data_IF_216138877274
#
_entry.id   IF_216138877274
#
_cell.length_a   1.000
_cell.length_b   1.000
_cell.length_c   1.000
_cell.angle_alpha   90.00
_cell.angle_beta   90.00
_cell.angle_gamma   90.00
#
_symmetry.space_group_name_H-M   'P 1'
#
loop_
_entity.id
_entity.type
_entity.pdbx_description
1 polymer ?
#
# COMPACT_ATOMS: atom_id res chain seq x y z
N UNK A 1 5.34 20.69 13.69
CA UNK A 1 4.46 19.40 13.37
C UNK A 1 3.45 20.05 12.13
N UNK A 2 2.46 21.36 12.84
CA UNK A 2 1.94 21.29 11.46
C UNK A 2 2.71 21.53 10.22
N UNK A 3 3.80 22.34 10.06
CA UNK A 3 4.30 21.68 8.58
C UNK A 3 4.14 20.48 7.71
N UNK A 4 4.57 19.35 8.44
CA UNK A 4 3.88 18.63 7.57
C UNK A 4 3.32 17.94 6.88
N UNK A 5 1.60 18.08 8.06
CA UNK A 5 0.47 18.12 7.66
C UNK A 5 0.15 19.13 6.26
N UNK A 6 1.01 20.05 5.95
CA UNK A 6 0.16 20.96 5.00
C UNK A 6 1.38 21.14 3.39
N UNK A 7 2.44 20.58 3.89
CA UNK A 7 3.19 19.56 2.47
C UNK A 7 2.40 18.70 2.23
N UNK A 8 1.83 17.67 2.52
CA UNK A 8 0.99 16.77 1.91
C UNK A 8 -0.07 17.44 0.78
N UNK A 9 -0.64 18.52 1.09
CA UNK A 9 -1.96 19.20 0.64
C UNK A 9 -1.38 19.82 -0.75
N UNK A 10 -0.09 20.44 -0.40
CA UNK A 10 0.22 21.80 -1.48
C UNK A 10 1.40 20.88 -2.59
N UNK A 11 1.64 19.64 -2.46
CA UNK A 11 2.60 19.13 -3.77
C UNK A 11 1.58 18.31 -4.85
N UNK A 12 1.36 19.28 -5.73
CA UNK A 12 0.83 19.01 -6.83
C UNK A 12 -0.10 18.38 -7.50
N UNK A 13 -1.18 18.71 -7.76
CA UNK A 13 -2.40 18.21 -8.07
C UNK A 13 -3.03 17.85 -10.15
N UNK A 14 -1.45 17.87 -10.14
CA UNK A 14 -1.83 17.06 -11.86
C UNK A 14 -1.26 15.96 -12.26
N UNK A 15 -0.96 14.87 -11.35
CA UNK A 15 -0.38 13.65 -12.13
C UNK A 15 -0.39 12.70 -11.17
N UNK A 16 -1.35 11.64 -10.90
CA UNK A 16 -1.33 10.31 -9.73
C UNK A 16 -0.85 9.67 -10.95
N UNK A 17 0.13 8.83 -10.16
CA UNK A 17 0.65 7.49 -10.77
C UNK A 17 0.42 6.46 -10.46
N UNK A 18 0.17 5.74 -10.81
CA UNK A 18 -0.65 3.94 -10.13
C UNK A 18 -0.17 3.12 -10.92
N UNK A 19 0.52 2.24 -10.23
CA UNK A 19 1.26 1.09 -10.75
C UNK A 19 0.45 -0.31 -9.77
N UNK A 20 -0.02 -1.18 -11.24
CA UNK A 20 -0.68 -2.25 -10.83
C UNK A 20 0.49 -3.18 -11.59
N UNK A 21 0.18 -3.94 -10.14
CA UNK A 21 1.51 -5.61 -9.98
C UNK A 21 0.26 -6.44 -10.52
N UNK A 22 -0.10 -6.47 -11.50
CA UNK A 22 -1.33 -7.73 -11.75
C UNK A 22 -0.48 -8.77 -12.31
N UNK A 23 -1.09 -10.13 -11.10
CA UNK A 23 -1.05 -11.97 -11.43
C UNK A 23 -2.16 -11.86 -11.83
N UNK A 24 -3.60 -11.71 -13.13
CA UNK A 24 -4.65 -12.29 -13.38
C UNK A 24 -5.75 -12.20 -13.09
N UNK A 25 -6.94 -12.95 -13.55
CA UNK A 25 -8.34 -12.26 -13.49
C UNK A 25 -8.96 -13.30 -12.57
N UNK A 26 -8.81 -13.10 -11.40
CA UNK A 26 -9.55 -14.28 -10.24
C UNK A 26 -10.11 -13.20 -9.37
N UNK A 27 -10.91 -13.50 -8.52
CA UNK A 27 -12.03 -13.22 -7.30
C UNK A 27 -10.71 -12.95 -6.36
N UNK A 28 -10.45 -11.22 -5.75
CA UNK A 28 -10.02 -11.17 -4.86
C UNK A 28 -10.44 -11.06 -3.68
N UNK A 29 -10.01 -12.04 -2.58
CA UNK A 29 -10.61 -12.15 -1.45
C UNK A 29 -10.26 -11.67 0.09
N UNK A 30 -9.01 -11.48 -0.09
CA UNK A 30 -8.60 -10.62 0.95
C UNK A 30 -7.62 -9.83 0.68
N UNK A 31 -7.59 -8.73 1.45
CA UNK A 31 -7.32 -7.71 1.22
C UNK A 31 -6.14 -6.48 2.43
N UNK A 32 -4.79 -6.29 2.28
CA UNK A 32 -4.00 -5.67 3.07
C UNK A 32 -3.94 -4.32 2.74
N UNK A 33 -4.39 -3.35 3.33
CA UNK A 33 -4.33 -2.10 3.25
C UNK A 33 -3.32 -1.59 3.85
N UNK A 34 -2.24 -0.72 3.45
CA UNK A 34 -1.22 -0.02 4.25
C UNK A 34 -1.62 1.25 3.55
N UNK A 35 -0.60 2.04 4.89
CA UNK A 35 -1.47 3.81 5.42
C UNK A 35 -2.75 3.91 5.24
N UNK A 36 -3.83 3.62 6.24
CA UNK A 36 -5.30 3.60 5.80
C UNK A 36 -5.46 4.98 5.87
N UNK A 37 -6.78 4.97 5.26
CA UNK A 37 -7.13 6.73 4.89
C UNK A 37 -8.60 6.20 4.71
N UNK A 38 -9.70 7.37 4.10
CA UNK A 38 -10.98 7.24 4.05
C UNK A 38 -11.32 5.83 2.58
N UNK A 39 -10.12 5.90 1.73
CA UNK A 39 -10.42 4.94 0.65
C UNK A 39 -10.21 3.62 1.49
N UNK A 40 -10.03 3.03 2.50
CA UNK A 40 -10.39 1.81 2.88
C UNK A 40 -11.40 1.68 3.52
N UNK A 41 -12.61 2.79 4.20
CA UNK A 41 -13.50 2.74 4.14
C UNK A 41 -14.54 2.46 2.97
N UNK A 42 -14.03 3.21 1.82
CA UNK A 42 -14.71 2.83 0.71
C UNK A 42 -14.56 1.74 0.43
N UNK A 43 -13.36 1.17 0.51
CA UNK A 43 -13.32 -0.56 0.24
C UNK A 43 -14.12 -1.14 1.06
N UNK A 44 -14.55 -1.26 2.07
CA UNK A 44 -15.36 -1.82 3.25
C UNK A 44 -16.82 -1.32 2.87
N UNK A 45 -17.33 -0.42 3.04
CA UNK A 45 -18.70 -0.25 1.99
C UNK A 45 -19.04 -0.54 0.73
N UNK A 46 -18.23 -1.07 -0.29
CA UNK A 46 -18.31 -1.48 -1.33
C UNK A 46 -18.16 -3.31 -1.34
N UNK A 47 -18.10 -4.00 -0.12
CA UNK A 47 -18.29 -5.34 0.34
C UNK A 47 -16.90 -5.66 0.62
N UNK A 48 -15.76 -5.10 0.24
CA UNK A 48 -14.32 -5.68 0.78
C UNK A 48 -14.09 -6.13 2.19
N UNK A 49 -15.11 -7.04 2.53
CA UNK A 49 -15.15 -7.02 4.21
C UNK A 49 -13.97 -7.45 4.67
N UNK A 50 -13.41 -8.35 4.10
CA UNK A 50 -12.03 -9.50 4.51
C UNK A 50 -10.62 -8.78 3.88
N UNK A 51 -11.08 -7.44 5.18
CA UNK A 51 -9.33 -6.44 4.60
C UNK A 51 -9.08 -6.18 6.00
N UNK A 52 -7.36 -5.77 6.19
CA UNK A 52 -6.63 -5.33 7.13
C UNK A 52 -6.50 -4.40 7.13
N UNK A 53 -5.99 -3.45 7.62
CA UNK A 53 -5.76 -1.98 7.59
C UNK A 53 -4.13 -2.41 8.47
N UNK A 54 -3.53 -1.83 8.01
CA UNK A 54 -2.07 -1.35 9.06
C UNK A 54 -0.90 -0.46 8.51
N UNK A 55 -0.89 0.64 9.74
CA UNK A 55 0.28 1.70 9.76
C UNK A 55 0.96 1.79 10.66
N UNK A 56 2.35 1.84 10.46
CA UNK A 56 3.55 2.08 11.69
C UNK A 56 2.79 2.87 12.95
N UNK A 57 2.09 4.30 12.68
CA UNK A 57 1.39 4.83 13.87
C UNK A 57 0.42 4.39 14.58
N UNK A 58 1.18 4.03 15.79
CA UNK A 58 -0.36 3.49 17.00
C UNK A 58 -0.75 4.96 17.12
N UNK A 59 -0.69 6.06 16.85
CA UNK A 59 -1.65 7.08 16.73
C UNK A 59 -2.89 7.15 16.06
N UNK A 60 -2.17 6.78 14.51
CA UNK A 60 -3.33 6.52 13.60
C UNK A 60 -4.18 5.66 13.54
N UNK A 61 -3.74 4.19 13.99
CA UNK A 61 -4.44 2.93 14.40
C UNK A 61 -5.22 3.47 15.31
N UNK A 62 -4.80 3.57 16.83
CA UNK A 62 -5.97 4.21 17.76
C UNK A 62 -7.27 5.05 17.07
N UNK A 63 -6.70 5.65 15.95
CA UNK A 63 -7.50 6.81 15.99
C UNK A 63 -8.76 6.12 14.97
N UNK A 64 -8.37 5.46 14.02
CA UNK A 64 -9.30 4.81 12.96
C UNK A 64 -9.66 3.35 13.39
N UNK A 65 -9.52 3.05 14.56
CA UNK A 65 -10.07 1.98 14.84
C UNK A 65 -11.50 2.22 15.67
N UNK A 66 -11.30 3.64 16.73
CA UNK A 66 -12.68 4.65 17.29
C UNK A 66 -13.60 4.93 16.52
N UNK A 67 -12.85 5.36 14.75
CA UNK A 67 -14.21 6.02 14.06
C UNK A 67 -14.53 4.76 13.11
N UNK A 68 -13.77 4.21 12.74
CA UNK A 68 -14.64 2.27 12.47
C UNK A 68 -14.02 1.17 12.84
N UNK A 69 -14.69 1.31 14.16
CA UNK A 69 -14.72 0.13 15.08
C UNK A 69 -14.87 -1.43 14.73
N UNK A 70 -15.74 -1.31 13.28
CA UNK A 70 -16.27 -2.72 12.68
C UNK A 70 -14.49 -3.44 11.71
N UNK A 71 -13.77 -2.73 11.13
CA UNK A 71 -13.29 -2.85 10.39
C UNK A 71 -11.95 -3.55 11.46
N UNK A 72 -10.90 -4.22 10.95
CA UNK A 72 -9.52 -4.51 11.37
C UNK A 72 -8.40 -3.72 11.34
N UNK A 73 -7.74 -2.97 12.59
CA UNK A 73 -6.93 -2.10 12.45
C UNK A 73 -5.51 -2.82 13.24
N UNK A 74 -4.03 -2.83 12.46
CA UNK A 74 -3.05 -3.62 13.27
C UNK A 74 -1.96 -2.32 12.85
N UNK A 75 -1.51 -2.02 14.19
CA UNK A 75 0.16 -1.27 14.25
C UNK A 75 1.32 -2.59 13.92
N UNK A 76 1.52 -1.99 12.95
CA UNK A 76 2.49 -3.09 12.06
C UNK A 76 3.75 -2.08 10.85
N UNK A 77 5.21 -2.38 11.01
CA UNK A 77 6.08 -1.83 9.87
C UNK A 77 5.50 -2.79 8.82
N UNK A 78 5.85 -2.23 7.99
CA UNK A 78 5.99 -3.10 6.47
C UNK A 78 6.75 -3.00 6.27
N UNK A 79 7.89 -3.37 6.67
CA UNK A 79 9.35 -3.55 6.64
C UNK A 79 9.39 -5.02 7.52
N UNK A 80 8.47 -5.34 7.67
CA UNK A 80 8.70 -6.51 8.78
C UNK A 80 6.93 -7.15 9.09
N UNK A 81 6.35 -7.30 8.45
CA UNK A 81 4.83 -8.41 8.44
C UNK A 81 4.71 -9.48 8.81
N UNK A 82 4.01 -9.34 10.03
CA UNK A 82 3.77 -10.50 10.96
C UNK A 82 2.68 -11.49 10.17
N UNK A 83 2.46 -11.51 8.94
CA UNK A 83 1.45 -12.56 8.44
C UNK A 83 2.32 -13.23 7.99
N UNK A 84 1.94 -14.54 7.78
CA UNK A 84 2.82 -15.79 7.21
C UNK A 84 2.52 -15.43 5.55
N UNK A 85 3.08 -16.42 4.76
CA UNK A 85 3.45 -16.04 3.53
C UNK A 85 2.12 -16.49 2.29
N UNK A 86 2.07 -15.96 1.22
CA UNK A 86 0.58 -16.11 0.49
C UNK A 86 -0.41 -15.93 1.40
N UNK A 87 -0.53 -14.65 2.51
CA UNK A 87 -1.84 -14.41 3.30
C UNK A 87 -2.64 -13.67 2.42
N UNK A 88 -2.64 -13.25 1.80
CA UNK A 88 -3.27 -12.27 1.06
C UNK A 88 -3.22 -11.95 -0.95
N UNK A 89 -4.68 -11.82 -1.40
CA UNK A 89 -4.95 -11.48 -2.83
C UNK A 89 -4.62 -10.71 -2.96
N UNK A 90 -4.69 -9.32 -2.40
CA UNK A 90 -4.27 -8.12 -2.76
C UNK A 90 -3.61 -7.24 -1.81
N UNK A 91 -2.82 -6.62 -2.08
CA UNK A 91 -2.10 -5.56 -1.04
C UNK A 91 -2.42 -3.87 -1.79
N UNK A 92 -2.78 -2.97 -0.83
CA UNK A 92 -2.91 -1.55 -1.62
C UNK A 92 -2.44 -0.96 -0.68
N UNK A 93 -1.33 -0.15 -1.29
CA UNK A 93 -0.47 0.81 -1.01
C UNK A 93 -0.50 2.14 -1.56
N UNK A 94 -1.14 3.12 -0.77
CA UNK A 94 -1.19 4.69 -1.08
C UNK A 94 -0.49 5.22 -0.50
N UNK A 95 0.23 5.86 -1.12
CA UNK A 95 1.49 6.89 -0.51
C UNK A 95 2.36 6.58 0.19
N UNK A 96 2.34 5.07 0.52
CA UNK A 96 3.61 4.32 1.57
C UNK A 96 4.53 4.08 0.70
N UNK A 97 4.62 4.07 -0.41
CA UNK A 97 5.94 3.84 -1.17
C UNK A 97 6.49 5.36 -0.79
N UNK A 98 5.61 6.44 -1.10
CA UNK A 98 6.38 7.50 -1.66
C UNK A 98 6.78 7.80 0.40
N UNK A 99 6.08 7.58 1.33
CA UNK A 99 6.50 7.73 2.89
C UNK A 99 7.51 7.31 3.55
N UNK A 100 8.08 6.04 2.62
CA UNK A 100 8.89 5.28 2.85
C UNK A 100 10.43 5.77 2.36
N UNK A 101 10.04 6.14 0.93
CA UNK A 101 11.31 6.41 0.40
C UNK A 101 11.64 8.04 1.04
N UNK A 102 10.77 8.97 1.08
CA UNK A 102 11.20 10.16 2.05
C UNK A 102 11.60 9.92 3.11
N UNK A 103 11.80 8.86 4.36
CA UNK A 103 12.42 8.63 5.36
C UNK A 103 13.78 8.37 5.11
N UNK A 104 14.05 8.24 3.86
CA UNK A 104 15.99 7.78 4.42
C UNK A 104 16.62 6.59 4.42
N UNK A 105 15.75 5.94 4.89
CA UNK A 105 16.20 5.06 5.33
C UNK A 105 17.09 3.62 4.60
N UNK A 106 16.62 3.79 3.22
CA UNK A 106 16.55 2.50 2.12
C UNK A 106 15.69 1.76 2.43
N UNK A 107 14.56 1.49 3.02
CA UNK A 107 13.82 0.39 3.24
C UNK A 107 13.23 0.06 2.25
N UNK A 108 13.13 0.14 1.20
CA UNK A 108 11.73 0.66 0.16
C UNK A 108 12.28 -1.10 -0.15
N UNK A 109 13.20 -1.48 -0.30
CA UNK A 109 13.91 -2.51 -0.90
C UNK A 109 12.68 -3.70 0.32
N UNK A 110 12.91 -3.63 1.57
CA UNK A 110 12.51 -4.68 1.72
C UNK A 110 10.88 -4.63 2.34
N UNK A 111 10.44 -3.17 2.56
CA UNK A 111 9.06 -3.33 2.14
C UNK A 111 8.52 -3.92 1.05
N UNK A 112 9.25 -3.96 -0.59
CA UNK A 112 8.93 -4.68 -1.50
C UNK A 112 8.59 -6.34 -1.23
N UNK A 113 9.99 -6.61 -0.53
CA UNK A 113 10.14 -7.86 -0.66
C UNK A 113 9.04 -8.50 0.75
N UNK A 114 9.11 -7.87 1.52
CA UNK A 114 7.87 -7.90 2.46
C UNK A 114 6.37 -8.28 1.95
N UNK A 115 6.22 -7.25 1.25
CA UNK A 115 4.62 -6.86 0.37
C UNK A 115 4.98 -8.52 -1.13
N UNK A 116 5.89 -8.56 -1.41
CA UNK A 116 5.79 -9.68 -2.33
C UNK A 116 5.54 -11.11 -1.54
N UNK A 117 6.24 -11.26 -0.27
CA UNK A 117 6.40 -12.44 0.24
C UNK A 117 4.68 -12.86 0.97
N UNK A 118 4.06 -12.29 1.34
CA UNK A 118 2.46 -11.99 1.87
C UNK A 118 1.35 -12.03 1.26
N UNK A 119 1.82 -11.66 -0.64
CA UNK A 119 1.25 -12.17 -1.25
C UNK A 119 1.05 -13.71 -1.90
N UNK A 120 -0.16 -13.63 -2.19
CA UNK A 120 -0.48 -15.17 -2.65
C UNK A 120 0.58 -15.53 -4.40
N UNK A 121 0.74 -16.45 -4.57
CA UNK A 121 1.47 -16.77 -5.59
C UNK A 121 0.37 -16.50 -7.34
N UNK A 122 -0.80 -15.56 -7.07
CA UNK A 122 -1.66 -14.93 -7.89
C UNK A 122 -2.25 -13.77 -7.25
N UNK A 123 -1.48 -13.37 -6.62
CA UNK A 123 -1.70 -11.81 -5.66
C UNK A 123 -1.25 -10.56 -6.68
N UNK A 124 -1.58 -9.44 -5.98
CA UNK A 124 -1.67 -8.02 -6.84
C UNK A 124 -1.21 -6.85 -5.82
N UNK A 125 -0.03 -6.62 -5.92
CA UNK A 125 -0.32 -5.08 -5.67
C UNK A 125 -0.66 -4.01 -6.44
N UNK A 126 -0.93 -3.24 -5.67
CA UNK A 126 -1.84 -1.77 -5.90
C UNK A 126 -1.29 -1.16 -5.11
N UNK A 127 -0.28 -0.13 -6.11
CA UNK A 127 0.84 1.00 -5.55
C UNK A 127 0.10 2.40 -6.08
N UNK A 128 -0.18 3.31 -4.99
CA UNK A 128 -0.44 4.80 -5.55
C UNK A 128 0.92 5.26 -5.19
N UNK A 129 1.33 5.87 -6.34
CA UNK A 129 2.61 6.69 -5.76
C UNK A 129 2.31 8.76 -6.58
N UNK A 130 3.01 9.65 -5.91
CA UNK A 130 2.81 10.69 -6.45
C UNK A 130 4.52 10.88 -7.12
N UNK A 131 4.98 9.42 -7.48
CA UNK A 131 6.65 9.94 -7.72
C UNK A 131 6.21 9.26 -9.11
N UNK A 132 7.17 9.50 -10.38
CA UNK A 132 7.11 9.87 -11.45
C UNK A 132 7.54 8.43 -11.66
N UNK A 133 6.86 7.77 -13.20
CA UNK A 133 6.93 6.57 -13.17
C UNK A 133 8.35 5.54 -13.19
N UNK A 134 9.67 6.55 -14.02
CA UNK A 134 10.95 6.69 -14.24
C UNK A 134 11.66 6.09 -12.84
N UNK A 135 11.06 6.89 -11.86
CA UNK A 135 11.84 7.18 -10.69
C UNK A 135 11.48 5.98 -9.22
N UNK A 136 10.38 5.43 -10.08
CA UNK A 136 9.48 4.38 -9.05
C UNK A 136 9.58 3.10 -10.26
N UNK A 137 10.01 2.45 -11.14
CA UNK A 137 9.73 1.75 -11.58
C UNK A 137 10.98 0.50 -11.56
N UNK A 138 12.14 0.85 -10.90
CA UNK A 138 13.40 0.52 -11.00
C UNK A 138 13.00 -0.87 -9.91
N UNK A 139 12.26 -0.47 -8.81
CA UNK A 139 11.75 -0.71 -7.77
C UNK A 139 10.51 -2.28 -7.58
N UNK A 140 9.80 -2.09 -8.95
CA UNK A 140 8.86 -3.22 -8.89
C UNK A 140 9.42 -4.00 -10.07
N UNK A 141 10.66 -3.70 -10.97
CA UNK A 141 11.45 -4.89 -11.49
C UNK A 141 12.77 -5.24 -10.96
N UNK A 142 12.66 -5.59 -9.59
CA UNK A 142 13.78 -6.23 -9.19
C UNK A 142 13.55 -7.75 -9.55
N UNK A 143 14.95 -8.33 -9.65
CA UNK A 143 15.08 -9.44 -10.30
C UNK A 143 14.22 -10.72 -9.42
N UNK A 144 14.20 -10.55 -8.57
CA UNK A 144 13.85 -11.60 -7.33
C UNK A 144 12.05 -11.51 -6.95
N UNK A 145 11.54 -10.51 -7.66
CA UNK A 145 10.09 -10.33 -7.62
C UNK A 145 9.32 -10.76 -8.95
N UNK A 146 8.55 -11.66 -8.76
CA UNK A 146 8.33 -12.32 -10.29
C UNK A 146 7.29 -12.23 -10.43
N UNK A 147 6.97 -10.60 -10.83
CA UNK A 147 5.75 -10.20 -11.16
C UNK A 147 5.26 -9.66 -11.85
N UNK A 148 4.58 -9.03 -13.26
CA UNK A 148 4.44 -8.49 -13.77
C UNK A 148 3.73 -6.86 -13.44
N UNK A 149 4.61 -5.84 -14.06
CA UNK A 149 4.58 -4.27 -13.27
C UNK A 149 4.08 -4.13 -14.94
N UNK A 150 2.49 -3.02 -14.48
CA UNK A 150 2.10 -2.44 -15.80
C UNK A 150 1.54 -1.08 -14.64
N UNK A 151 1.82 0.68 -15.41
CA UNK A 151 1.70 1.80 -14.78
C UNK A 151 0.46 1.93 -15.90
N UNK A 152 -0.33 2.97 -14.99
CA UNK A 152 -1.36 3.76 -15.03
C UNK A 152 -1.21 5.42 -14.56
N UNK A 153 -1.54 6.06 -15.89
CA UNK A 153 -1.28 7.66 -15.03
C UNK A 153 -2.78 7.86 -15.75
N UNK A 154 -3.28 8.46 -14.49
CA UNK A 154 -4.65 9.01 -14.08
C UNK A 154 -4.39 10.82 -14.55
N UNK A 155 -4.81 11.73 -15.27
CA UNK A 155 -4.46 13.15 -15.27
C UNK A 155 -5.43 13.56 -14.33
#
# INVERSE_FOLDING_TARGET
>A
RRLRQQQYVEYDRSHHHYFTCQQTERKVSTFLSLAPTEMSKEMYDDGYSNLKNLDFSEVVIAQMSQYEPQMIWEVMDVTDLKYANGSFDAVVAKGTLDAVLCSGLGDQKRMMEEIYRVLSDKGMLIAVSFGLPEKRRQMFDEPNLRWHTKVHTVP
#
